data_IF_364556079438
#
_entry.id   IF_364556079438
#
_cell.length_a   1.000
_cell.length_b   1.000
_cell.length_c   1.000
_cell.angle_alpha   90.00
_cell.angle_beta   90.00
_cell.angle_gamma   90.00
#
_symmetry.space_group_name_H-M   'P 1'
#
loop_
_entity.id
_entity.type
_entity.pdbx_description
1 polymer ?
#
# COMPACT_ATOMS: atom_id res chain seq x y z
N UNK A 1 19.95 8.66 -2.50
CA UNK A 1 18.94 8.22 -2.00
C UNK A 1 17.98 7.56 -3.13
N UNK A 2 16.88 6.78 -2.38
CA UNK A 2 15.87 6.04 -3.08
C UNK A 2 14.95 6.78 -3.51
N UNK A 3 14.30 6.05 -4.79
CA UNK A 3 13.10 6.99 -5.08
C UNK A 3 12.29 6.96 -4.44
N UNK A 4 10.66 7.29 -4.50
CA UNK A 4 9.87 7.43 -4.31
C UNK A 4 8.92 6.04 -4.53
N UNK A 5 9.11 5.43 -5.54
CA UNK A 5 8.26 4.18 -6.55
C UNK A 5 9.43 2.87 -5.62
N UNK A 6 10.62 3.33 -5.38
CA UNK A 6 11.14 1.83 -4.77
C UNK A 6 11.36 2.05 -3.33
N UNK A 7 11.04 3.41 -2.58
CA UNK A 7 10.52 3.34 -1.30
C UNK A 7 9.44 2.74 -0.86
N UNK A 8 8.09 2.74 -2.49
CA UNK A 8 6.73 2.15 -2.51
C UNK A 8 7.18 0.59 -2.53
N UNK A 9 7.90 0.03 -3.26
CA UNK A 9 7.95 -0.81 -3.55
C UNK A 9 8.94 -2.09 -2.14
N UNK A 10 10.05 -1.16 -1.54
CA UNK A 10 10.34 -2.12 -0.34
C UNK A 10 9.27 -1.72 1.04
N UNK A 11 8.92 -0.83 0.80
CA UNK A 11 7.69 -1.09 2.36
C UNK A 11 6.41 -1.84 2.20
N UNK A 12 6.47 -1.81 0.92
CA UNK A 12 5.42 -3.03 0.39
C UNK A 12 5.82 -4.60 0.76
N UNK A 13 7.28 -4.75 0.56
CA UNK A 13 7.76 -5.54 1.21
C UNK A 13 7.42 -6.48 2.58
N UNK A 14 8.14 -5.33 3.24
CA UNK A 14 7.87 -5.44 4.62
C UNK A 14 6.32 -5.38 5.65
N UNK A 15 5.52 -5.03 4.76
CA UNK A 15 3.82 -4.95 5.06
C UNK A 15 3.17 -6.37 4.19
N UNK A 16 3.93 -7.05 3.26
CA UNK A 16 2.84 -7.64 2.71
C UNK A 16 2.49 -9.18 2.92
N UNK A 17 2.79 -9.27 4.60
CA UNK A 17 2.30 -10.24 5.16
C UNK A 17 0.67 -10.25 6.07
N UNK A 18 0.93 -9.29 6.24
CA UNK A 18 -0.52 -8.42 6.83
C UNK A 18 -1.52 -7.45 6.13
N UNK A 19 -1.23 -6.91 5.36
CA UNK A 19 -1.57 -5.91 4.13
C UNK A 19 -2.60 -6.23 2.99
N UNK A 20 -3.58 -5.73 3.13
CA UNK A 20 -4.70 -6.34 1.98
C UNK A 20 -4.44 -5.55 0.68
N UNK A 21 -3.70 -5.48 -0.54
CA UNK A 21 -3.33 -4.69 -0.98
C UNK A 21 -4.47 -4.83 -2.18
N UNK A 22 -5.76 -5.71 -2.15
CA UNK A 22 -6.87 -5.76 -3.25
C UNK A 22 -7.61 -4.52 -2.55
N UNK A 23 -7.80 -4.31 -1.35
CA UNK A 23 -8.55 -3.35 -1.18
C UNK A 23 -8.19 -1.99 -1.27
N UNK A 24 -6.92 -1.99 -0.89
CA UNK A 24 -6.15 -0.41 -1.19
C UNK A 24 -6.28 -0.22 -2.85
N UNK A 25 -5.73 -1.62 -3.53
CA UNK A 25 -6.18 -1.34 -4.91
C UNK A 25 -7.35 -0.34 -5.37
N UNK A 26 -8.68 -0.97 -5.10
CA UNK A 26 -9.82 -0.28 -5.29
C UNK A 26 -10.53 0.67 -4.26
N UNK A 27 -9.89 1.25 -3.11
CA UNK A 27 -10.38 1.68 -2.49
C UNK A 27 -9.36 2.90 -2.92
N UNK A 28 -7.76 2.85 -2.82
CA UNK A 28 -7.63 4.40 -3.13
C UNK A 28 -7.09 4.70 -4.68
N UNK A 29 -6.65 4.00 -5.37
CA UNK A 29 -6.56 3.97 -7.02
C UNK A 29 -7.82 3.57 -8.19
N UNK A 30 -8.74 2.71 -7.04
CA UNK A 30 -10.23 2.30 -8.39
C UNK A 30 -9.33 1.53 -9.18
N UNK A 31 -8.75 0.57 -8.83
CA UNK A 31 -8.38 -0.31 -9.85
C UNK A 31 -7.95 -1.70 -9.07
N UNK A 32 -7.00 -2.59 -9.81
CA UNK A 32 -7.51 -3.91 -9.35
C UNK A 32 -6.19 -4.16 -8.86
N UNK A 33 -6.79 -5.37 -7.96
CA UNK A 33 -5.20 -5.66 -6.88
C UNK A 33 -4.00 -6.46 -8.21
N UNK A 34 -4.38 -6.49 -9.28
CA UNK A 34 -3.46 -7.12 -10.09
C UNK A 34 -2.29 -5.69 -10.78
N UNK A 35 -3.31 -4.83 -10.78
CA UNK A 35 -2.46 -3.04 -11.40
C UNK A 35 -1.63 -2.42 -10.50
N UNK A 36 -1.83 -3.23 -9.30
CA UNK A 36 -0.91 -2.57 -8.17
C UNK A 36 0.14 -3.95 -8.24
N UNK A 37 0.11 -4.52 -8.01
CA UNK A 37 0.93 -5.81 -8.01
C UNK A 37 2.26 -5.75 -8.62
N UNK A 38 1.54 -5.62 -10.09
CA UNK A 38 2.10 -5.74 -11.47
C UNK A 38 3.20 -4.25 -11.12
N UNK A 39 2.61 -3.17 -10.44
CA UNK A 39 3.65 -2.04 -10.34
C UNK A 39 4.91 -2.18 -9.06
N UNK A 40 3.92 -2.81 -8.27
CA UNK A 40 5.05 -3.39 -6.96
C UNK A 40 6.12 -4.23 -7.64
N UNK A 41 5.98 -5.45 -8.27
CA UNK A 41 6.83 -6.03 -8.30
C UNK A 41 7.91 -5.59 -10.07
N UNK A 42 7.23 -4.61 -10.51
CA UNK A 42 8.33 -3.93 -12.09
C UNK A 42 7.95 -4.42 -13.22
N UNK A 43 6.56 -5.14 -12.90
CA UNK A 43 6.39 -6.38 -14.49
C UNK A 43 6.14 -5.29 -15.61
N UNK A 44 6.90 -6.01 -16.76
CA UNK A 44 6.15 -5.17 -17.75
C UNK A 44 5.31 -5.55 -18.62
N UNK A 45 4.78 -3.94 -19.02
CA UNK A 45 3.27 -3.67 -19.71
C UNK A 45 3.50 -2.60 -20.39
N UNK A 46 3.04 -3.21 -21.90
CA UNK A 46 3.06 -2.60 -22.88
C UNK A 46 4.42 -2.17 -23.43
N UNK A 47 5.61 -3.42 -23.04
CA UNK A 47 6.73 -2.75 -23.18
C UNK A 47 7.51 -2.02 -22.16
N UNK A 48 6.90 -1.73 -21.17
CA UNK A 48 7.99 -1.17 -20.42
C UNK A 48 7.87 -1.53 -18.74
N UNK A 49 8.42 -1.31 -17.99
CA UNK A 49 8.49 -1.38 -16.70
C UNK A 49 6.74 -0.80 -15.81
N UNK A 50 6.14 -1.23 -15.13
CA UNK A 50 5.56 -0.67 -14.92
C UNK A 50 5.79 -0.13 -13.31
N UNK A 51 5.61 0.85 -12.93
CA UNK A 51 6.55 1.92 -11.66
C UNK A 51 4.83 2.63 -11.27
N UNK A 52 6.25 3.18 -10.25
CA UNK A 52 4.86 3.76 -9.52
C UNK A 52 5.41 5.51 -10.42
N UNK A 53 4.33 6.23 -10.07
CA UNK A 53 4.34 7.44 -10.51
C UNK A 53 4.61 8.36 -8.92
N UNK A 54 4.93 9.76 -8.76
CA UNK A 54 5.31 9.93 -7.28
C UNK A 54 3.67 10.33 -6.65
N UNK A 55 2.87 10.72 -7.49
CA UNK A 55 1.52 11.01 -7.07
C UNK A 55 0.74 9.42 -6.48
N UNK A 56 1.34 8.31 -7.30
CA UNK A 56 0.64 7.64 -7.00
C UNK A 56 1.10 7.03 -5.83
N UNK A 57 2.75 6.94 -5.56
CA UNK A 57 3.49 6.33 -4.40
C UNK A 57 2.68 7.17 -3.09
N UNK A 58 2.74 8.78 -3.15
CA UNK A 58 1.91 9.43 -2.12
C UNK A 58 0.60 8.84 -2.26
N UNK A 59 0.03 8.59 -2.29
CA UNK A 59 -1.85 7.62 -2.86
C UNK A 59 -1.39 6.24 -1.89
N UNK A 60 -0.20 5.84 -2.20
CA UNK A 60 -0.24 4.58 -1.53
C UNK A 60 0.65 4.80 0.13
N UNK A 61 1.41 5.95 0.12
CA UNK A 61 1.48 6.33 1.92
C UNK A 61 0.78 6.88 2.03
N UNK A 62 -0.44 7.31 2.12
CA UNK A 62 -1.89 7.97 2.49
C UNK A 62 -2.64 6.84 3.06
N UNK A 63 -2.48 5.57 2.22
CA UNK A 63 -3.46 4.14 2.69
C UNK A 63 -2.85 3.84 3.71
N UNK A 64 -1.32 3.60 3.75
CA UNK A 64 -0.47 2.85 4.83
C UNK A 64 -0.56 4.11 6.44
N UNK A 65 -1.42 5.09 5.91
CA UNK A 65 -1.56 6.11 7.39
C UNK A 65 -2.66 5.88 7.74
N UNK A 66 -3.74 5.75 6.61
CA UNK A 66 -5.16 5.23 7.30
C UNK A 66 -4.93 4.00 7.89
N UNK A 67 -4.76 3.10 7.50
CA UNK A 67 -4.69 1.74 8.15
C UNK A 67 -3.87 1.81 9.11
N UNK A 68 -2.70 2.47 9.51
CA UNK A 68 -1.92 2.52 10.45
C UNK A 68 -2.67 3.21 11.69
N UNK A 69 -3.55 4.34 11.23
CA UNK A 69 -4.65 4.46 12.89
C UNK A 69 -5.83 3.64 12.75
N UNK A 70 -6.20 2.66 11.94
CA UNK A 70 -7.21 1.70 12.12
C UNK A 70 -6.86 1.52 13.09
N UNK A 71 -5.63 0.13 13.02
CA UNK A 71 -5.10 -0.47 13.82
C UNK A 71 -4.96 -0.12 15.08
N UNK A 72 -4.32 1.41 15.16
CA UNK A 72 -4.06 2.18 16.34
C UNK A 72 -5.29 1.98 17.22
N UNK A 73 -6.74 2.45 16.39
CA UNK A 73 -7.56 2.61 17.22
C UNK A 73 -8.25 1.38 17.60
N UNK A 74 -8.04 0.13 16.90
CA UNK A 74 -8.51 -1.17 17.12
C UNK A 74 -7.89 -1.82 18.17
N UNK A 75 -6.48 -1.63 18.52
CA UNK A 75 -5.64 -1.82 19.86
C UNK A 75 -6.60 -0.68 20.94
N UNK A 76 -6.53 0.39 20.73
CA UNK A 76 -7.62 1.25 22.16
C UNK A 76 -8.84 0.38 22.77
N UNK A 77 -9.08 0.08 21.79
CA UNK A 77 -10.97 0.04 21.90
C UNK A 77 -10.53 -1.24 22.62
N UNK A 78 -10.27 -2.06 22.16
CA UNK A 78 -9.12 -3.69 23.29
C UNK A 78 -9.12 -3.47 24.45
N UNK A 79 -7.83 -2.43 24.68
CA UNK A 79 -7.04 -2.03 25.52
C UNK A 79 -8.32 -1.36 26.67
N UNK A 80 -9.22 -0.64 25.92
CA UNK A 80 -9.87 0.36 27.14
C UNK A 80 -11.20 -0.10 27.03
N UNK A 81 -11.82 -1.71 26.84
CA UNK A 81 -12.47 -2.21 27.14
C UNK A 81 -12.80 -2.95 28.55
N UNK A 82 -14.10 -2.77 29.06
CA UNK A 82 -13.91 -3.44 30.31
C UNK A 82 -13.46 -5.24 30.48
N UNK A 83 -13.16 -5.54 30.95
CA UNK A 83 -13.09 -7.13 30.78
C UNK A 83 -13.78 -8.11 30.49
#
# INVERSE_FOLDING_TARGET
PESKADATCLAALEICGFFNFSEVARKYFGRTSQWLTQRLHGNIVNGKPATFKPAEADTFALALRDMAATLLQAAERIEKAPN
#
